data_IF_852017185290
#
_entry.id   IF_852017185290
#
_cell.length_a   1.000
_cell.length_b   1.000
_cell.length_c   1.000
_cell.angle_alpha   90.00
_cell.angle_beta   90.00
_cell.angle_gamma   90.00
#
_symmetry.space_group_name_H-M   'P 1'
#
loop_
_entity.id
_entity.type
_entity.pdbx_description
1 polymer ?
#
# COMPACT_ATOMS: atom_id res chain seq x y z
N UNK A 1 8.63 -8.83 -11.62
CA UNK A 1 7.80 -7.16 -10.54
C UNK A 1 6.64 -6.54 -11.78
N UNK A 2 6.14 -6.33 -11.14
CA UNK A 2 5.08 -5.06 -11.46
C UNK A 2 4.34 -4.18 -10.49
N UNK A 3 3.85 -2.78 -10.79
CA UNK A 3 3.54 -2.00 -9.96
C UNK A 3 2.00 -2.63 -9.34
N UNK A 4 2.11 -3.65 -8.69
CA UNK A 4 0.85 -4.10 -7.94
C UNK A 4 -0.71 -2.77 -7.39
N UNK A 5 -0.19 -1.62 -6.98
CA UNK A 5 -0.84 -0.59 -6.86
C UNK A 5 -0.31 0.66 -6.36
N UNK A 6 -1.21 2.34 -6.47
CA UNK A 6 -0.70 3.07 -5.95
C UNK A 6 -1.43 3.54 -4.73
N UNK A 7 -1.05 3.87 -3.40
CA UNK A 7 -2.20 3.60 -2.18
C UNK A 7 -2.30 5.71 -2.28
N UNK A 8 -2.99 5.86 -1.83
CA UNK A 8 -3.55 7.41 -1.74
C UNK A 8 -4.09 7.57 -0.47
N UNK A 9 -3.84 8.34 0.44
CA UNK A 9 -4.19 9.24 2.06
C UNK A 9 -5.56 9.78 1.66
N UNK A 10 -6.83 9.05 2.30
CA UNK A 10 -7.54 10.57 2.16
C UNK A 10 -8.43 10.20 3.57
N UNK A 11 -9.05 11.53 3.81
CA UNK A 11 -9.89 11.51 5.08
C UNK A 11 -10.45 10.71 5.63
N UNK A 12 -11.73 10.20 4.28
CA UNK A 12 -12.26 9.58 4.47
C UNK A 12 -12.95 8.47 3.20
N UNK A 13 -12.43 7.61 3.49
CA UNK A 13 -12.83 6.22 2.31
C UNK A 13 -14.54 6.13 1.44
N UNK A 14 -15.26 6.95 2.85
CA UNK A 14 -16.17 6.50 1.74
C UNK A 14 -16.57 7.86 0.74
N UNK A 15 -16.23 9.06 1.44
CA UNK A 15 -16.08 10.16 0.52
C UNK A 15 -15.62 10.10 -0.92
N UNK A 16 -14.05 9.68 -0.51
CA UNK A 16 -13.34 9.45 -1.30
C UNK A 16 -13.98 8.51 -2.75
N UNK A 17 -14.40 7.65 -1.91
CA UNK A 17 -15.34 6.21 -3.31
C UNK A 17 -16.07 7.17 -4.59
N UNK A 18 -16.89 8.49 -3.86
CA UNK A 18 -18.12 8.65 -4.32
C UNK A 18 -17.42 9.42 -5.73
N UNK A 19 -16.14 10.46 -5.42
CA UNK A 19 -15.27 11.08 -6.40
C UNK A 19 -14.93 9.81 -7.49
N UNK A 20 -13.98 8.83 -6.98
CA UNK A 20 -13.25 8.12 -8.02
C UNK A 20 -14.50 7.49 -8.60
N UNK A 21 -15.79 7.02 -8.22
CA UNK A 21 -17.09 5.96 -9.03
C UNK A 21 -17.50 6.81 -9.94
N UNK A 22 -17.39 7.75 -9.87
CA UNK A 22 -17.80 9.02 -11.02
C UNK A 22 -16.93 9.09 -12.17
N UNK A 23 -15.65 8.96 -12.10
CA UNK A 23 -14.91 9.39 -13.08
C UNK A 23 -14.17 7.61 -13.94
N UNK A 24 -13.95 6.89 -12.90
CA UNK A 24 -13.35 5.43 -13.23
C UNK A 24 -14.42 4.58 -13.22
N UNK A 25 -14.41 3.56 -14.36
CA UNK A 25 -14.50 2.23 -14.34
C UNK A 25 -13.84 1.24 -13.59
N UNK A 26 -14.38 1.18 -12.83
CA UNK A 26 -13.70 0.17 -11.26
C UNK A 26 -13.88 -1.23 -11.62
N UNK A 27 -13.06 -2.46 -11.97
CA UNK A 27 -13.71 -3.55 -12.14
C UNK A 27 -13.94 -4.08 -10.65
N UNK A 28 -13.87 -3.94 -9.97
CA UNK A 28 -14.22 -4.25 -7.99
C UNK A 28 -13.55 -3.31 -7.29
N UNK A 29 -14.55 -3.45 -6.12
CA UNK A 29 -13.97 -2.64 -5.40
C UNK A 29 -13.96 -3.28 -3.71
N UNK A 30 -13.15 -3.68 -3.18
CA UNK A 30 -13.58 -4.09 -1.93
C UNK A 30 -12.62 -3.30 -0.96
N UNK A 31 -13.33 -3.36 0.37
CA UNK A 31 -13.11 -2.54 1.77
C UNK A 31 -12.58 -3.82 2.90
N UNK A 32 -11.43 -3.55 3.53
CA UNK A 32 -10.74 -3.91 4.08
C UNK A 32 -10.41 -3.27 5.59
N UNK A 33 -10.07 -3.20 6.80
CA UNK A 33 -9.72 -2.82 7.73
C UNK A 33 -8.07 -3.69 7.95
N UNK A 34 -7.31 -3.37 8.14
CA UNK A 34 -5.67 -3.39 8.57
C UNK A 34 -5.20 -3.13 10.00
N UNK A 35 -5.79 -3.88 11.05
CA UNK A 35 -5.09 -3.39 12.18
C UNK A 35 -3.68 -2.94 12.87
N UNK A 36 -2.79 -3.96 11.66
CA UNK A 36 -1.60 -3.88 11.82
C UNK A 36 -0.82 -2.48 11.76
N UNK A 37 -1.69 -2.14 10.68
CA UNK A 37 -1.12 -0.48 10.08
C UNK A 37 -2.50 0.81 10.40
N UNK A 38 -3.25 0.12 11.17
CA UNK A 38 -3.95 1.31 11.52
C UNK A 38 -5.17 1.95 10.61
N UNK A 39 -5.02 1.42 9.43
CA UNK A 39 -5.77 1.93 8.11
C UNK A 39 -7.25 1.26 7.83
N UNK A 40 -8.21 1.57 7.31
CA UNK A 40 -9.35 1.06 6.58
C UNK A 40 -8.91 1.69 5.22
N UNK A 41 -8.86 0.54 4.21
CA UNK A 41 -8.34 0.62 3.03
C UNK A 41 -9.77 0.21 1.87
N UNK A 42 -10.14 1.04 0.90
CA UNK A 42 -10.86 0.70 -0.35
C UNK A 42 -9.91 0.55 -1.02
N UNK A 43 -9.86 -0.63 -1.86
CA UNK A 43 -8.74 -1.38 -3.12
C UNK A 43 -10.06 -1.45 -4.42
N UNK A 44 -9.86 -0.33 -5.50
CA UNK A 44 -10.24 -0.28 -6.26
C UNK A 44 -9.44 -1.31 -7.67
N UNK A 45 -9.87 -2.08 -8.44
CA UNK A 45 -9.71 -2.73 -9.37
C UNK A 45 -9.66 -2.21 -10.94
N UNK A 46 -7.88 -1.74 -11.11
CA UNK A 46 -8.59 -1.44 -12.49
C UNK A 46 -7.00 -2.65 -13.04
N UNK A 47 -8.20 -3.31 -14.14
CA UNK A 47 -7.28 -4.27 -14.68
C UNK A 47 -6.38 -5.05 -14.08
N UNK A 48 -4.94 -4.95 -14.17
CA UNK A 48 -3.82 -5.63 -13.54
C UNK A 48 -3.39 -4.76 -12.01
N UNK A 49 -4.02 -3.27 -12.00
CA UNK A 49 -3.13 -2.91 -11.12
C UNK A 49 -4.68 -2.24 -9.88
N UNK A 50 -4.23 -1.51 -9.20
CA UNK A 50 -5.17 -1.12 -7.93
C UNK A 50 -4.69 -0.10 -7.70
N UNK A 51 -6.04 0.77 -7.43
CA UNK A 51 -5.35 2.42 -6.27
C UNK A 51 -6.23 1.90 -5.25
N UNK A 52 -5.17 2.29 -4.19
CA UNK A 52 -5.90 1.74 -2.78
C UNK A 52 -6.02 3.44 -2.30
N UNK A 53 -7.27 3.13 -1.40
CA UNK A 53 -7.52 4.55 -0.45
C UNK A 53 -7.72 4.43 0.66
N UNK A 54 -6.44 4.96 1.91
CA UNK A 54 -6.19 4.74 2.84
C UNK A 54 -6.65 5.73 3.80
N UNK A 55 -7.82 5.40 4.88
CA UNK A 55 -7.96 6.15 5.66
C UNK A 55 -7.39 6.32 7.26
N UNK A 56 -7.17 6.82 8.40
CA UNK A 56 -6.43 6.50 9.32
C UNK A 56 -7.50 5.48 9.94
N UNK A 57 -7.44 4.68 11.15
CA UNK A 57 -8.13 4.17 12.21
C UNK A 57 -7.83 4.17 13.61
N UNK A 58 -6.93 5.01 13.77
CA UNK A 58 -6.27 6.11 15.08
C UNK A 58 -5.42 6.98 14.86
N UNK A 59 -5.34 7.94 15.73
CA UNK A 59 -4.50 9.38 15.79
C UNK A 59 -3.12 8.86 15.66
N UNK A 60 -2.61 7.28 15.59
CA UNK A 60 -0.79 7.64 15.57
C UNK A 60 -0.46 6.24 14.55
N UNK A 61 -1.94 6.47 13.62
CA UNK A 61 -1.71 5.65 12.03
C UNK A 61 -0.42 6.57 11.46
N UNK A 62 0.42 6.17 10.49
CA UNK A 62 1.14 6.76 10.06
C UNK A 62 0.51 7.44 8.55
N UNK A 63 -0.76 6.77 8.43
CA UNK A 63 -1.45 8.12 7.17
C UNK A 63 -2.32 8.97 7.93
N UNK A 64 -2.46 8.83 9.74
CA UNK A 64 -2.94 10.40 10.19
C UNK A 64 -1.83 11.23 10.04
N UNK A 65 -0.50 10.94 10.34
CA UNK A 65 0.52 12.02 10.06
C UNK A 65 0.61 12.42 9.05
N UNK A 66 0.07 11.62 7.70
CA UNK A 66 0.74 12.27 6.55
C UNK A 66 -0.46 13.35 5.83
N UNK A 67 -1.28 12.91 6.99
CA UNK A 67 -2.64 13.76 6.29
C UNK A 67 -2.50 15.05 7.03
N UNK A 68 -2.20 14.71 8.23
CA UNK A 68 -1.57 15.88 9.44
C UNK A 68 -0.49 17.28 8.22
N UNK A 69 0.37 16.47 8.17
CA UNK A 69 1.82 17.09 7.23
C UNK A 69 1.28 17.58 6.00
N UNK A 70 0.87 16.81 4.83
CA UNK A 70 0.34 16.86 3.41
C UNK A 70 -0.73 16.92 2.97
N UNK A 71 -1.82 17.00 3.16
CA UNK A 71 -3.05 16.42 3.38
C UNK A 71 -3.12 15.39 2.30
N UNK A 72 -4.19 15.08 1.57
CA UNK A 72 -4.71 13.64 0.88
C UNK A 72 -3.90 13.80 -0.41
N UNK A 73 -3.35 12.81 -0.67
CA UNK A 73 -2.52 12.54 -1.91
C UNK A 73 -2.01 11.43 -1.73
N UNK A 74 -1.01 10.98 -3.06
CA UNK A 74 -0.48 9.71 -2.94
C UNK A 74 0.72 9.46 -1.94
N UNK A 75 0.44 8.10 -1.09
CA UNK A 75 1.19 8.30 0.25
C UNK A 75 2.58 7.58 -0.56
N UNK A 76 2.14 6.23 -1.13
CA UNK A 76 3.62 5.27 -1.83
C UNK A 76 2.82 4.95 -2.98
N UNK A 77 3.68 3.81 -3.71
CA UNK A 77 3.56 2.75 -4.50
C UNK A 77 4.03 1.62 -4.19
N UNK A 78 3.94 0.24 -5.01
CA UNK A 78 3.95 -0.86 -4.39
C UNK A 78 3.97 -1.45 -5.43
N UNK A 79 5.08 -2.03 -5.18
CA UNK A 79 5.83 -3.55 -6.26
C UNK A 79 5.73 -4.70 -6.49
N UNK A 80 5.10 -5.61 -6.87
CA UNK A 80 5.02 -6.83 -6.11
C UNK A 80 6.44 -7.56 -6.34
N UNK A 81 6.57 -8.23 -5.07
CA UNK A 81 8.00 -9.16 -4.94
C UNK A 81 7.41 -11.01 -5.24
N UNK A 82 8.51 -11.70 -6.13
CA UNK A 82 8.58 -12.85 -6.21
C UNK A 82 8.37 -13.64 -5.07
N UNK A 83 9.66 -13.46 -4.53
CA UNK A 83 10.43 -13.32 -2.98
C UNK A 83 10.42 -12.35 -1.98
N UNK A 84 9.75 -12.21 -1.20
CA UNK A 84 10.41 -10.80 -0.66
C UNK A 84 11.26 -10.73 0.08
N UNK A 85 11.93 -12.17 1.08
CA UNK A 85 12.52 -11.96 1.59
C UNK A 85 14.25 -11.91 0.96
N UNK A 86 14.12 -12.65 -0.32
CA UNK A 86 15.23 -12.34 -1.28
C UNK A 86 15.48 -11.01 -1.70
N UNK A 87 14.35 -10.18 -1.99
CA UNK A 87 14.39 -9.14 -2.84
C UNK A 87 14.78 -7.70 -1.65
N UNK A 88 14.49 -8.18 -0.07
CA UNK A 88 14.88 -7.10 0.51
C UNK A 88 15.94 -7.49 0.99
N UNK A 89 16.61 -8.79 0.96
CA UNK A 89 18.24 -9.13 1.02
C UNK A 89 19.04 -8.64 -0.06
N UNK A 90 18.28 -8.39 -1.06
CA UNK A 90 19.04 -8.09 -2.16
C UNK A 90 19.21 -6.43 -2.19
N UNK A 91 18.29 -6.06 -2.03
CA UNK A 91 17.97 -4.47 -1.74
C UNK A 91 19.09 -4.06 -0.39
N UNK A 92 19.18 -4.20 0.71
CA UNK A 92 19.42 -4.13 1.37
C UNK A 92 21.34 -4.22 1.15
N UNK A 93 21.24 -5.45 0.56
CA UNK A 93 22.96 -5.66 0.25
C UNK A 93 23.29 -4.80 -0.80
N UNK A 94 22.95 -4.02 -1.32
CA UNK A 94 22.72 -2.73 -2.26
C UNK A 94 23.02 -1.62 -1.73
N UNK A 95 22.76 -1.68 -0.63
CA UNK A 95 23.19 -0.23 0.49
C UNK A 95 21.34 -0.04 0.87
N UNK A 96 20.43 -0.62 0.49
CA UNK A 96 18.97 0.13 0.54
C UNK A 96 18.62 0.43 1.63
N UNK A 97 17.59 1.53 2.47
CA UNK A 97 17.42 1.53 3.65
C UNK A 97 15.99 0.97 3.69
N UNK A 98 15.80 -0.39 4.42
CA UNK A 98 14.48 -0.54 4.54
C UNK A 98 13.53 0.43 5.54
N UNK A 99 12.08 0.21 5.91
CA UNK A 99 11.59 0.95 7.50
C UNK A 99 10.74 -0.79 7.56
N UNK A 100 11.28 -0.82 8.67
CA UNK A 100 10.63 -2.16 9.24
C UNK A 100 10.88 -3.20 9.44
N UNK A 101 10.07 -4.28 9.46
CA UNK A 101 10.26 -5.86 9.16
C UNK A 101 9.07 -5.92 7.96
N UNK A 102 9.21 -7.30 7.65
CA UNK A 102 8.45 -7.94 6.43
C UNK A 102 7.31 -8.26 7.45
N UNK A 103 6.06 -7.57 7.50
CA UNK A 103 4.80 -7.90 8.09
C UNK A 103 3.53 -8.51 7.24
N UNK A 104 2.18 -8.32 7.36
CA UNK A 104 1.29 -8.96 7.09
C UNK A 104 0.11 -7.70 6.88
N UNK A 105 -0.13 -7.49 5.56
CA UNK A 105 -0.68 -6.19 5.00
C UNK A 105 -2.26 -6.59 4.55
N UNK A 106 -2.68 -5.78 3.73
CA UNK A 106 -4.01 -6.58 3.59
C UNK A 106 -3.59 -7.84 2.98
N UNK A 107 -5.18 -8.17 2.60
CA UNK A 107 -5.40 -9.64 2.27
C UNK A 107 -4.10 -10.68 2.21
N UNK A 108 -3.65 -10.59 3.77
CA UNK A 108 -2.92 -11.59 4.22
C UNK A 108 -1.46 -11.54 3.00
N UNK A 109 -1.23 -10.34 2.45
CA UNK A 109 0.29 -10.48 1.76
C UNK A 109 1.21 -9.92 2.63
N UNK A 110 2.48 -10.74 2.75
CA UNK A 110 3.36 -10.25 3.14
C UNK A 110 4.32 -8.43 2.92
N UNK A 111 4.33 -7.57 3.61
CA UNK A 111 4.76 -6.29 2.98
C UNK A 111 5.83 -5.90 3.95
N UNK A 112 6.56 -4.79 2.85
CA UNK A 112 7.88 -4.01 3.56
C UNK A 112 7.71 -2.47 3.33
N UNK A 113 8.45 -1.98 3.73
CA UNK A 113 8.98 -0.60 3.00
C UNK A 113 9.75 -0.64 2.59
N UNK A 114 10.52 0.63 1.43
CA UNK A 114 11.86 1.05 1.22
C UNK A 114 11.73 2.21 1.84
N UNK A 115 12.65 3.20 2.46
CA UNK A 115 12.55 4.43 3.02
C UNK A 115 12.74 5.56 1.63
N UNK A 116 12.05 6.62 1.31
CA UNK A 116 12.34 7.39 0.68
C UNK A 116 13.46 8.04 0.14
N UNK A 117 14.61 8.09 0.77
CA UNK A 117 15.87 8.50 0.57
C UNK A 117 16.20 7.24 -0.47
N UNK A 118 16.11 6.28 -0.35
CA UNK A 118 16.53 5.03 -1.53
C UNK A 118 15.73 5.15 -2.26
N UNK A 119 14.48 5.80 -2.52
CA UNK A 119 13.95 5.51 -3.89
C UNK A 119 13.81 7.03 -4.14
N UNK A 120 14.54 8.07 -4.08
CA UNK A 120 14.40 9.16 -4.80
C UNK A 120 12.91 10.10 -4.07
N UNK A 121 12.95 9.81 -3.29
CA UNK A 121 11.96 10.71 -2.59
C UNK A 121 10.45 9.98 -2.70
N UNK A 122 10.39 8.70 -2.83
CA UNK A 122 9.28 7.89 -3.07
C UNK A 122 9.34 6.96 -2.12
N UNK A 123 8.16 6.53 -1.10
CA UNK A 123 8.06 5.38 -0.43
C UNK A 123 7.28 4.32 -1.03
N UNK A 124 8.28 3.47 -0.98
CA UNK A 124 8.27 2.08 -1.80
C UNK A 124 7.39 1.00 -1.09
N UNK A 125 6.65 0.42 -1.38
CA UNK A 125 6.51 -1.00 -0.91
C UNK A 125 6.36 -2.18 -1.53
N UNK A 126 7.49 -3.18 -1.16
CA UNK A 126 7.21 -4.43 -1.68
C UNK A 126 5.94 -5.08 -1.16
N UNK A 127 5.23 -6.06 -1.79
CA UNK A 127 4.64 -6.88 -1.52
C UNK A 127 4.28 -7.89 -2.31
N UNK A 128 4.35 -9.21 -1.65
CA UNK A 128 3.86 -10.59 -1.81
C UNK A 128 2.48 -11.38 -1.50
N UNK A 129 2.03 -11.15 -2.58
CA UNK A 129 0.85 -12.08 -2.62
C UNK A 129 0.68 -13.52 -1.38
N UNK A 130 -0.27 -13.99 -0.63
CA UNK A 130 -0.11 -15.44 -0.15
C UNK A 130 0.27 -16.86 -1.33
N UNK A 131 0.38 -17.69 -0.49
CA UNK A 131 0.77 -18.82 -1.64
C UNK A 131 -0.91 -18.84 -1.91
N UNK A 132 -0.64 -19.62 -3.61
CA UNK A 132 -1.92 -20.12 -3.87
C UNK A 132 -2.41 -21.44 -2.82
N UNK A 133 -3.97 -21.46 -2.78
CA UNK A 133 -4.16 -22.80 -2.33
C UNK A 133 -4.69 -23.61 -3.37
N UNK A 134 -3.43 -24.40 -3.65
CA UNK A 134 -3.47 -25.50 -4.85
C UNK A 134 -4.31 -26.68 -3.96
N UNK A 135 -5.15 -26.65 -4.05
CA UNK A 135 -6.23 -27.98 -3.57
C UNK A 135 -6.76 -28.59 -4.92
#
# INVERSE_FOLDING_TARGET
>A
MRVDHVAIAVNSVSEALKNYEKILKIDKIDIEEVPTERVKVAILRLGDTKIELMEPTADDSPIKKFLTERGEGIHHIAITADDIERDVERAVASGTRMIGNIRTGSYGRKITFIHPKSMNGVLTEFCQAPPENKE
#
